data_IF_874112214722
#
_entry.id   IF_874112214722
#
_cell.length_a   1.000
_cell.length_b   1.000
_cell.length_c   1.000
_cell.angle_alpha   90.00
_cell.angle_beta   90.00
_cell.angle_gamma   90.00
#
_symmetry.space_group_name_H-M   'P 1'
#
loop_
_entity.id
_entity.type
_entity.pdbx_description
1 polymer ?
#
# COMPACT_ATOMS: atom_id res chain seq x y z
N UNK A 1 22.32 -40.84 -9.85
CA UNK A 1 21.10 -40.09 -9.92
C UNK A 1 21.06 -38.81 -9.70
N UNK A 2 21.38 -37.67 -10.51
CA UNK A 2 21.34 -36.12 -10.49
C UNK A 2 20.08 -35.71 -9.84
N UNK A 3 19.97 -35.28 -8.18
CA UNK A 3 19.58 -34.48 -7.78
C UNK A 3 18.32 -33.43 -8.40
N UNK A 4 17.27 -33.27 -8.54
CA UNK A 4 16.52 -32.65 -9.50
C UNK A 4 17.46 -30.93 -8.62
N UNK A 5 17.36 -29.68 -9.47
CA UNK A 5 17.76 -29.29 -9.64
C UNK A 5 16.61 -28.12 -8.46
N UNK A 6 16.40 -27.57 -7.25
CA UNK A 6 15.38 -26.92 -6.62
C UNK A 6 15.78 -25.92 -7.64
N UNK A 7 14.18 -25.54 -8.02
CA UNK A 7 13.84 -24.03 -9.15
C UNK A 7 14.41 -22.90 -7.53
N UNK A 8 15.26 -22.19 -7.91
CA UNK A 8 15.95 -21.32 -7.30
C UNK A 8 14.87 -20.43 -7.02
N UNK A 9 13.99 -20.33 -5.67
CA UNK A 9 13.39 -19.59 -5.58
C UNK A 9 13.31 -17.80 -5.77
N UNK A 10 12.65 -17.56 -6.86
CA UNK A 10 12.64 -16.04 -7.23
C UNK A 10 12.84 -15.06 -5.72
N UNK A 11 13.39 -14.99 -5.64
CA UNK A 11 13.88 -13.33 -4.46
C UNK A 11 13.06 -12.15 -5.13
N UNK A 12 12.47 -11.59 -4.51
CA UNK A 12 11.91 -10.06 -4.78
C UNK A 12 12.84 -9.35 -5.09
N UNK A 13 13.10 -9.15 -6.05
CA UNK A 13 14.31 -7.54 -6.84
C UNK A 13 14.37 -6.18 -5.59
N UNK A 14 14.82 -5.92 -5.43
CA UNK A 14 15.12 -3.98 -4.71
C UNK A 14 15.21 -3.07 -5.21
N UNK A 15 14.55 -1.79 -4.95
CA UNK A 15 14.37 -0.37 -5.54
C UNK A 15 14.52 0.27 -4.32
N UNK A 16 15.46 1.42 -4.82
CA UNK A 16 15.33 2.64 -3.85
C UNK A 16 13.94 3.32 -3.23
N UNK A 17 13.62 3.68 -2.67
CA UNK A 17 12.12 4.24 -2.26
C UNK A 17 12.56 6.05 -2.74
N UNK A 18 12.25 6.19 -3.85
CA UNK A 18 12.51 7.48 -4.28
C UNK A 18 13.96 8.01 -4.55
N UNK A 19 14.05 9.13 -3.91
CA UNK A 19 15.69 9.82 -3.60
C UNK A 19 16.29 9.20 -2.41
N UNK A 20 15.69 8.49 -1.56
CA UNK A 20 15.96 8.31 -0.46
C UNK A 20 17.25 7.07 -0.68
N UNK A 21 18.13 6.89 0.43
CA UNK A 21 18.68 5.49 1.01
C UNK A 21 18.09 4.22 1.01
N UNK A 22 16.91 4.45 1.41
CA UNK A 22 16.53 3.26 1.94
C UNK A 22 15.91 2.24 0.63
N UNK A 23 16.26 1.00 0.74
CA UNK A 23 16.03 0.34 -0.11
C UNK A 23 14.55 -0.85 0.17
N UNK A 24 13.78 -1.22 -0.58
CA UNK A 24 12.17 -1.37 -0.96
C UNK A 24 12.21 -2.36 -1.64
N UNK A 25 11.57 -4.01 -1.30
CA UNK A 25 11.36 -5.34 -1.88
C UNK A 25 10.25 -4.54 -3.28
N UNK A 26 10.44 -5.16 -4.76
CA UNK A 26 9.15 -4.52 -5.75
C UNK A 26 7.61 -5.12 -5.47
N UNK A 27 7.43 -5.95 -4.31
CA UNK A 27 6.35 -6.14 -3.68
C UNK A 27 6.35 -5.94 -2.34
N UNK A 28 5.34 -5.62 -1.38
CA UNK A 28 5.46 -5.21 -0.38
C UNK A 28 3.77 -5.87 0.24
N UNK A 29 3.76 -6.25 1.57
CA UNK A 29 2.56 -7.11 2.17
C UNK A 29 2.16 -5.96 3.07
N UNK A 30 0.66 -5.33 2.68
CA UNK A 30 0.20 -5.10 3.04
C UNK A 30 -1.31 -5.75 4.14
N UNK A 31 -1.11 -4.44 5.79
CA UNK A 31 -2.12 -5.45 6.81
C UNK A 31 -3.74 -4.54 6.70
N UNK A 32 -4.39 -4.37 5.51
CA UNK A 32 -5.52 -4.02 5.14
C UNK A 32 -6.51 -4.76 5.67
N UNK A 33 -7.47 -4.76 6.87
CA UNK A 33 -8.25 -5.65 7.93
C UNK A 33 -9.43 -5.08 8.36
N UNK A 34 -10.29 -5.86 8.33
CA UNK A 34 -11.19 -4.54 8.84
C UNK A 34 -10.99 -5.67 10.66
N UNK A 35 -11.67 -5.25 11.70
CA UNK A 35 -11.51 -6.19 12.97
C UNK A 35 -12.57 -7.37 12.75
N UNK A 36 -11.43 -8.40 13.13
CA UNK A 36 -12.15 -9.82 13.30
C UNK A 36 -11.04 -10.62 14.13
N UNK A 37 -11.72 -11.13 15.21
CA UNK A 37 -11.06 -12.24 15.89
C UNK A 37 -9.99 -13.27 15.06
N UNK A 38 -10.56 -13.94 14.14
CA UNK A 38 -9.59 -15.19 13.09
C UNK A 38 -8.43 -14.14 12.66
N UNK A 39 -8.46 -12.78 12.47
CA UNK A 39 -7.30 -12.04 12.73
C UNK A 39 -6.06 -11.99 13.94
N UNK A 40 -4.94 -13.20 13.94
CA UNK A 40 -4.22 -13.53 14.99
C UNK A 40 -3.22 -13.09 14.60
N UNK A 41 -1.77 -12.65 15.86
CA UNK A 41 -0.79 -12.29 15.83
C UNK A 41 0.03 -14.10 15.08
N UNK A 42 -0.51 -14.81 14.97
CA UNK A 42 0.26 -16.11 14.53
C UNK A 42 0.45 -16.18 13.36
N UNK A 43 -0.92 -15.95 12.45
CA UNK A 43 -1.34 -16.02 10.78
C UNK A 43 -0.51 -14.35 10.49
N UNK A 44 -0.98 -13.34 11.24
CA UNK A 44 0.37 -12.87 10.95
C UNK A 44 1.67 -13.19 10.43
N UNK A 45 2.10 -13.52 11.21
CA UNK A 45 3.47 -14.22 11.58
C UNK A 45 3.62 -14.79 10.24
N UNK A 46 2.97 -16.53 10.15
CA UNK A 46 2.99 -16.58 8.61
C UNK A 46 2.92 -16.45 7.78
N UNK A 47 1.79 -14.94 7.46
CA UNK A 47 1.97 -14.24 6.37
C UNK A 47 3.84 -13.51 6.41
N UNK A 48 3.79 -13.10 7.23
CA UNK A 48 5.33 -12.28 7.28
C UNK A 48 6.47 -13.27 6.81
N UNK A 49 6.83 -14.29 7.34
CA UNK A 49 7.30 -15.51 7.63
C UNK A 49 7.55 -15.49 6.07
N UNK A 50 6.43 -16.38 5.30
CA UNK A 50 6.23 -16.66 4.07
C UNK A 50 6.18 -15.32 2.94
N UNK A 51 6.10 -14.29 3.15
CA UNK A 51 6.84 -12.85 2.31
C UNK A 51 8.30 -12.59 2.46
N UNK A 52 8.60 -13.01 3.59
CA UNK A 52 10.13 -12.67 4.22
C UNK A 52 11.06 -13.63 3.39
N UNK A 53 10.66 -15.05 3.46
CA UNK A 53 11.49 -15.88 2.52
C UNK A 53 11.39 -16.16 1.47
N UNK A 54 10.40 -14.98 0.19
CA UNK A 54 10.47 -14.33 -0.58
C UNK A 54 11.04 -13.16 -0.79
N UNK A 55 11.82 -12.80 0.03
CA UNK A 55 12.79 -11.53 0.07
C UNK A 55 11.90 -10.62 0.03
N UNK A 56 10.32 -10.29 0.58
CA UNK A 56 10.06 -8.94 0.88
C UNK A 56 10.43 -8.47 2.29
N UNK A 57 10.99 -7.57 1.97
CA UNK A 57 11.36 -6.41 3.61
C UNK A 57 10.44 -5.51 3.80
N UNK A 58 9.41 -5.11 2.31
CA UNK A 58 8.00 -3.66 3.22
C UNK A 58 6.77 -4.63 3.74
N UNK A 59 6.53 -3.73 4.75
CA UNK A 59 5.50 -4.31 5.47
C UNK A 59 4.65 -3.15 6.17
N UNK A 60 3.05 -3.08 5.50
CA UNK A 60 2.85 -1.54 5.57
C UNK A 60 1.40 -2.02 6.81
N UNK A 61 0.90 -1.02 7.71
CA UNK A 61 0.33 -0.83 8.47
C UNK A 61 -0.27 0.44 8.62
N UNK A 62 -1.44 0.72 9.34
CA UNK A 62 -2.12 2.07 9.74
C UNK A 62 -3.04 2.01 10.78
N UNK A 63 -3.11 3.28 11.68
CA UNK A 63 -3.34 3.26 13.22
C UNK A 63 -4.87 2.94 13.12
N UNK A 64 -5.81 2.89 11.93
CA UNK A 64 -7.16 2.61 12.19
C UNK A 64 -7.50 1.16 11.89
N UNK A 65 -6.17 0.34 10.95
CA UNK A 65 -6.67 -1.00 10.36
C UNK A 65 -6.90 -2.05 11.81
N UNK A 66 -8.01 -2.49 11.27
CA UNK A 66 -9.22 -3.28 12.79
C UNK A 66 -9.20 -2.34 13.96
N UNK A 67 -9.76 -1.52 13.90
CA UNK A 67 -9.52 -0.26 15.20
C UNK A 67 -7.78 -0.83 15.75
N UNK A 68 -7.09 -0.79 15.39
CA UNK A 68 -5.31 -0.97 15.87
C UNK A 68 -4.99 -2.48 15.79
N UNK A 69 -5.88 -3.09 15.80
CA UNK A 69 -5.51 -5.14 16.17
C UNK A 69 -4.59 -4.95 14.91
N UNK A 70 -4.62 -4.51 13.87
CA UNK A 70 -3.26 -4.95 12.82
C UNK A 70 -2.30 -4.38 13.14
N UNK A 71 -1.72 -3.17 13.80
CA UNK A 71 -0.92 -3.28 14.21
C UNK A 71 -0.43 -3.76 15.39
N UNK A 72 -1.20 -4.50 16.48
CA UNK A 72 -0.82 -5.22 17.55
C UNK A 72 -0.16 -6.31 17.12
N UNK A 73 -1.04 -7.03 15.86
CA UNK A 73 -1.06 -8.16 15.39
C UNK A 73 0.59 -8.16 14.49
N UNK A 74 0.73 -7.32 13.94
CA UNK A 74 1.73 -7.34 13.15
C UNK A 74 3.09 -7.18 14.30
N UNK A 75 3.11 -6.59 15.08
CA UNK A 75 4.30 -6.06 16.15
C UNK A 75 4.33 -7.61 17.00
N UNK A 76 3.36 -8.04 17.66
CA UNK A 76 3.60 -9.45 17.78
C UNK A 76 4.20 -10.83 17.02
N UNK A 77 3.54 -10.46 16.08
CA UNK A 77 4.62 -11.50 14.50
C UNK A 77 6.34 -11.11 14.41
N UNK A 78 6.84 -9.65 14.17
CA UNK A 78 7.68 -9.23 14.25
C UNK A 78 8.19 -9.36 15.43
N UNK A 79 7.91 -9.60 17.03
CA UNK A 79 8.57 -9.89 17.95
C UNK A 79 8.99 -11.19 17.85
N UNK A 80 8.11 -12.12 17.45
CA UNK A 80 8.16 -13.64 16.97
C UNK A 80 9.18 -14.29 15.91
N UNK A 81 9.15 -13.53 14.95
CA UNK A 81 10.05 -13.34 13.79
C UNK A 81 12.06 -13.20 14.72
N UNK A 82 11.78 -12.35 15.37
CA UNK A 82 12.84 -11.79 15.69
C UNK A 82 13.86 -12.80 16.95
N UNK A 83 12.68 -13.31 17.77
CA UNK A 83 12.74 -14.20 18.69
C UNK A 83 13.32 -16.06 18.23
N UNK A 84 12.63 -16.51 17.35
CA UNK A 84 12.83 -17.24 16.41
C UNK A 84 14.29 -17.47 15.89
N UNK A 85 14.27 -16.36 15.38
CA UNK A 85 15.80 -16.04 14.27
C UNK A 85 15.24 -15.66 12.75
N UNK A 86 14.67 -15.78 12.48
CA UNK A 86 14.08 -15.37 11.05
C UNK A 86 14.34 -14.48 10.56
N UNK A 87 14.45 -13.02 11.16
CA UNK A 87 15.15 -11.80 10.86
C UNK A 87 15.41 -11.44 12.06
N UNK A 88 16.08 -10.05 11.71
CA UNK A 88 16.32 -8.66 12.83
C UNK A 88 15.47 -7.77 12.41
N UNK A 89 15.17 -6.65 13.47
CA UNK A 89 14.60 -5.65 12.99
C UNK A 89 14.75 -4.63 11.62
N UNK A 90 16.42 -4.76 11.31
CA UNK A 90 16.81 -4.12 10.76
C UNK A 90 16.66 -4.91 9.38
N UNK A 91 16.27 -6.09 8.82
CA UNK A 91 15.96 -6.51 7.94
C UNK A 91 14.43 -6.28 7.62
N UNK A 92 13.50 -5.59 8.20
CA UNK A 92 12.41 -4.75 8.34
C UNK A 92 12.02 -3.69 7.73
N UNK A 93 11.20 -3.24 7.07
CA UNK A 93 11.00 -2.17 6.23
C UNK A 93 9.13 -2.10 7.16
N UNK A 94 9.29 -1.84 8.26
CA UNK A 94 7.74 -1.03 8.79
C UNK A 94 7.50 0.09 8.54
N UNK A 95 5.73 -0.01 8.02
CA UNK A 95 5.27 1.39 7.54
C UNK A 95 4.22 1.48 8.62
N UNK A 96 4.03 2.69 8.99
CA UNK A 96 2.39 2.97 9.37
C UNK A 96 1.87 4.19 8.62
N UNK A 97 0.36 4.47 8.89
CA UNK A 97 -0.02 5.71 7.83
C UNK A 97 -1.38 6.38 9.99
N UNK A 98 -0.96 7.51 9.47
CA UNK A 98 -1.38 8.33 10.91
C UNK A 98 -2.84 9.14 10.28
N UNK A 99 -3.97 9.06 10.16
CA UNK A 99 -4.89 9.86 10.23
C UNK A 99 -6.20 9.65 11.30
N UNK A 100 -6.62 8.52 10.71
CA UNK A 100 -7.63 8.21 11.35
C UNK A 100 -7.52 6.99 12.54
N UNK A 101 -7.94 7.65 13.90
CA UNK A 101 -7.21 6.90 15.02
C UNK A 101 -7.90 5.75 15.15
N UNK A 102 -7.30 5.24 16.05
CA UNK A 102 -8.23 3.60 16.50
C UNK A 102 -8.99 3.48 17.10
N UNK A 103 -10.03 4.25 17.51
CA UNK A 103 -11.13 4.45 18.14
C UNK A 103 -12.30 3.71 17.24
N UNK A 104 -12.46 4.42 16.51
CA UNK A 104 -13.13 4.00 15.17
C UNK A 104 -14.41 5.12 15.42
N UNK A 105 -15.59 4.66 15.80
CA UNK A 105 -16.88 5.55 16.02
C UNK A 105 -17.01 6.30 17.28
N UNK A 106 -15.72 5.95 18.29
CA UNK A 106 -15.89 6.65 19.95
C UNK A 106 -14.72 7.32 19.18
N UNK A 107 -13.88 8.00 18.24
CA UNK A 107 -13.28 8.76 18.00
C UNK A 107 -13.59 10.89 18.62
N UNK A 108 -13.06 11.16 18.92
CA UNK A 108 -13.18 12.47 19.83
C UNK A 108 -12.57 13.25 18.58
N UNK A 109 -13.06 14.96 18.04
CA UNK A 109 -12.12 15.54 17.46
C UNK A 109 -10.88 15.77 17.15
N UNK A 110 -10.05 15.73 17.85
CA UNK A 110 -8.86 15.58 17.92
C UNK A 110 -7.90 13.94 17.72
N UNK A 111 -8.80 13.00 17.68
CA UNK A 111 -8.30 11.47 17.51
C UNK A 111 -8.50 11.30 15.71
N UNK A 112 -8.24 12.02 14.93
CA UNK A 112 -8.27 12.23 13.40
C UNK A 112 -7.46 13.81 13.08
N UNK A 113 -7.11 12.95 12.21
CA UNK A 113 -6.59 14.23 10.68
C UNK A 113 -5.04 14.24 10.95
N UNK A 114 -4.43 15.72 10.33
CA UNK A 114 -3.08 15.71 10.47
C UNK A 114 -2.77 16.91 11.30
N UNK A 115 -3.64 17.29 12.78
CA UNK A 115 -2.76 18.21 13.31
C UNK A 115 -1.66 17.79 13.99
N UNK A 116 -0.68 18.30 14.83
CA UNK A 116 0.21 18.27 15.19
C UNK A 116 0.25 17.44 16.62
N UNK A 117 -0.99 17.56 16.86
CA UNK A 117 -1.75 16.74 18.65
C UNK A 117 -1.87 15.37 17.37
N UNK A 118 -2.76 15.02 16.64
CA UNK A 118 -2.51 13.84 16.35
C UNK A 118 -1.66 13.34 15.87
N UNK A 119 -0.82 13.55 14.70
CA UNK A 119 0.63 13.48 13.94
C UNK A 119 0.61 12.76 15.38
N UNK A 120 1.40 13.49 16.11
CA UNK A 120 2.24 13.13 17.69
C UNK A 120 1.61 11.83 18.32
N UNK A 121 0.38 11.80 19.04
CA UNK A 121 -0.11 11.16 19.81
C UNK A 121 -0.26 10.05 19.31
N UNK A 122 -1.07 9.90 17.59
CA UNK A 122 -0.99 8.48 16.69
C UNK A 122 0.02 7.71 16.72
N UNK A 123 0.86 8.52 16.35
CA UNK A 123 2.56 7.97 16.33
C UNK A 123 2.76 7.09 17.37
N UNK A 124 2.96 7.60 18.79
CA UNK A 124 3.20 7.52 20.04
C UNK A 124 2.28 5.81 20.34
N UNK A 125 0.95 6.17 20.18
CA UNK A 125 0.10 4.76 19.98
C UNK A 125 0.11 3.69 19.27
N UNK A 126 0.16 4.38 17.72
CA UNK A 126 1.08 3.24 16.81
C UNK A 126 2.52 2.97 17.44
N UNK A 127 3.23 3.21 17.51
CA UNK A 127 4.42 2.54 18.03
C UNK A 127 4.26 1.66 19.62
N UNK A 128 3.59 1.83 19.82
CA UNK A 128 3.22 1.15 21.23
C UNK A 128 2.07 -0.21 20.62
N UNK A 129 1.57 -0.09 20.29
CA UNK A 129 0.94 -1.40 19.12
C UNK A 129 1.44 -2.39 18.70
N UNK A 130 2.83 -1.46 18.02
CA UNK A 130 3.21 -2.24 17.20
C UNK A 130 4.69 -3.12 17.81
N UNK A 131 4.62 -2.68 19.45
CA UNK A 131 5.81 -2.62 20.32
C UNK A 131 6.94 -2.56 19.49
N UNK A 132 7.34 -1.21 18.68
CA UNK A 132 8.13 -0.79 18.15
C UNK A 132 8.99 0.28 18.66
N UNK A 133 10.09 0.94 18.47
CA UNK A 133 10.66 2.35 19.02
C UNK A 133 10.48 3.03 17.82
N UNK A 134 10.78 2.63 16.72
CA UNK A 134 10.33 3.31 15.17
C UNK A 134 10.04 2.35 14.28
N UNK A 135 9.07 3.12 13.16
CA UNK A 135 8.73 2.76 11.59
C UNK A 135 9.84 3.51 10.42
N UNK A 136 9.95 2.49 10.03
CA UNK A 136 11.01 3.13 9.01
C UNK A 136 10.40 4.14 8.46
N UNK A 137 9.21 4.39 7.70
CA UNK A 137 8.11 5.55 7.12
C UNK A 137 6.63 5.50 7.72
N UNK A 138 6.38 6.84 8.03
CA UNK A 138 5.01 7.29 8.57
C UNK A 138 4.80 8.05 7.15
N UNK A 139 3.09 7.70 7.25
CA UNK A 139 2.53 8.21 6.12
C UNK A 139 1.17 9.39 6.80
N UNK A 140 0.90 10.61 6.16
CA UNK A 140 -0.17 11.02 5.87
C UNK A 140 -0.94 10.42 5.68
N UNK A 141 -1.59 9.35 6.16
CA UNK A 141 -2.39 8.32 5.67
C UNK A 141 -3.63 9.02 4.22
N UNK A 142 -4.44 10.13 4.51
CA UNK A 142 -5.27 11.30 3.67
C UNK A 142 -4.37 12.58 3.43
N UNK A 143 -4.74 13.22 2.70
CA UNK A 143 -4.70 14.86 2.71
C UNK A 143 -5.85 15.31 4.15
N UNK A 144 -5.67 16.57 4.29
CA UNK A 144 -6.51 17.42 5.60
C UNK A 144 -7.01 18.64 4.65
N UNK A 145 -8.31 19.32 5.20
CA UNK A 145 -8.41 20.63 4.88
C UNK A 145 -8.27 21.45 5.91
N UNK A 146 -8.87 21.55 7.26
CA UNK A 146 -8.25 22.00 7.97
C UNK A 146 -6.79 22.27 8.96
N UNK A 147 -5.91 21.65 8.79
CA UNK A 147 -4.24 22.07 9.12
C UNK A 147 -3.86 22.25 8.38
N UNK A 148 -3.49 23.45 8.57
CA UNK A 148 -1.97 24.30 7.51
C UNK A 148 -1.09 22.69 7.33
N UNK A 149 -0.68 23.01 6.14
CA UNK A 149 0.44 22.70 5.29
C UNK A 149 1.49 22.65 6.00
N UNK A 150 1.94 23.64 6.33
CA UNK A 150 2.95 23.84 7.62
C UNK A 150 3.32 23.23 8.87
N UNK A 151 2.30 23.00 9.73
CA UNK A 151 2.07 22.23 10.79
C UNK A 151 2.08 20.92 10.38
N UNK A 152 1.80 20.20 9.29
CA UNK A 152 1.49 18.99 8.97
C UNK A 152 3.48 18.68 8.83
N UNK A 153 4.09 19.47 7.65
CA UNK A 153 5.65 19.46 7.78
C UNK A 153 6.73 19.12 8.95
N UNK A 154 5.76 20.53 10.00
CA UNK A 154 6.21 21.12 11.09
C UNK A 154 6.21 19.56 12.10
N UNK A 155 4.97 18.73 12.28
CA UNK A 155 4.79 17.73 13.26
C UNK A 155 5.44 16.73 12.45
N UNK A 156 5.75 16.05 11.05
CA UNK A 156 6.27 15.15 10.69
C UNK A 156 7.51 15.46 10.51
N UNK A 157 8.23 16.38 10.70
CA UNK A 157 9.80 16.81 10.83
C UNK A 157 9.84 16.57 12.47
N UNK A 158 9.11 16.30 13.41
CA UNK A 158 9.25 16.87 14.70
C UNK A 158 9.70 14.96 14.79
N UNK A 159 8.36 13.96 14.26
CA UNK A 159 8.42 12.86 14.40
C UNK A 159 9.96 12.02 14.47
N UNK A 160 10.30 12.50 13.10
CA UNK A 160 11.84 12.23 12.62
C UNK A 160 12.63 12.61 13.59
N UNK A 161 12.67 13.69 13.79
CA UNK A 161 14.09 14.55 14.94
C UNK A 161 13.84 13.54 16.46
N UNK A 162 12.28 12.71 16.53
CA UNK A 162 12.21 11.76 17.80
C UNK A 162 12.57 10.99 17.66
N UNK A 163 13.63 10.52 16.35
CA UNK A 163 13.87 8.71 16.10
C UNK A 163 12.64 8.03 15.92
N UNK A 164 11.18 8.54 16.32
CA UNK A 164 9.85 7.49 16.12
C UNK A 164 10.00 6.76 14.55
N UNK A 165 10.26 7.54 13.60
CA UNK A 165 10.33 7.00 12.14
C UNK A 165 11.92 7.32 11.50
N UNK A 166 12.31 6.89 10.25
CA UNK A 166 13.05 7.83 9.57
C UNK A 166 13.22 8.40 8.04
N UNK A 167 11.58 8.15 7.85
CA UNK A 167 11.40 8.97 6.94
C UNK A 167 9.41 9.24 6.79
N UNK A 168 9.27 9.90 6.19
CA UNK A 168 8.02 10.24 6.38
C UNK A 168 7.02 10.61 4.54
N UNK A 169 6.21 9.97 4.24
CA UNK A 169 4.93 9.97 3.08
C UNK A 169 3.86 10.72 3.48
N UNK A 170 3.35 10.56 1.81
CA UNK A 170 1.65 10.86 1.76
C UNK A 170 0.92 9.87 1.40
N UNK A 171 -0.25 9.91 1.42
CA UNK A 171 -1.07 8.66 0.84
C UNK A 171 -2.31 9.49 0.49
N UNK A 172 -2.64 8.86 -0.44
CA UNK A 172 -3.95 9.89 -1.19
C UNK A 172 -4.09 11.33 -1.75
N UNK A 173 -2.70 11.63 -1.62
CA UNK A 173 -2.63 13.56 -2.03
C UNK A 173 -2.63 14.00 -3.84
N UNK A 174 -2.79 14.50 -4.14
CA UNK A 174 -2.54 15.03 -4.79
C UNK A 174 -1.64 15.88 -5.49
N UNK A 175 -0.68 16.11 -6.62
CA UNK A 175 0.39 16.31 -7.05
C UNK A 175 0.85 18.02 -6.33
N UNK A 176 -0.56 18.78 -6.39
CA UNK A 176 -0.81 20.12 -5.45
C UNK A 176 -0.05 20.09 -4.11
N UNK A 177 -1.12 19.40 -3.32
CA UNK A 177 -0.47 18.83 -1.97
C UNK A 177 1.24 18.51 -1.98
N UNK A 178 1.15 17.67 -2.78
CA UNK A 178 2.93 16.94 -2.03
C UNK A 178 3.80 18.33 -2.56
N UNK A 179 3.38 19.12 -3.73
CA UNK A 179 4.57 19.66 -3.90
C UNK A 179 4.59 21.19 -3.04
N UNK A 180 3.13 21.58 -2.30
CA UNK A 180 3.48 22.74 -1.16
C UNK A 180 3.95 22.18 0.26
N UNK A 181 3.79 20.54 0.29
CA UNK A 181 4.63 20.11 1.19
C UNK A 181 6.47 19.93 0.86
N UNK A 182 6.60 20.12 -0.45
CA UNK A 182 8.10 20.16 -0.91
C UNK A 182 9.02 21.54 -0.60
N UNK A 183 7.53 22.62 -1.09
CA UNK A 183 7.88 23.87 -1.02
C UNK A 183 8.25 24.15 0.20
N UNK A 184 7.33 24.04 1.04
CA UNK A 184 7.09 24.31 3.18
C UNK A 184 8.67 23.94 3.45
N UNK A 185 8.70 22.17 3.25
CA UNK A 185 10.15 21.89 3.80
C UNK A 185 11.21 22.09 3.44
N UNK A 186 11.21 22.89 1.95
CA UNK A 186 12.72 23.58 1.34
C UNK A 186 13.01 24.59 2.03
N UNK A 187 11.47 26.05 2.24
CA UNK A 187 11.66 27.03 2.85
C UNK A 187 12.03 27.10 4.26
N UNK A 188 11.78 26.18 4.68
CA UNK A 188 12.01 25.87 6.12
C UNK A 188 13.07 24.73 6.39
N UNK A 189 14.08 24.64 5.49
CA UNK A 189 15.16 23.31 5.95
C UNK A 189 14.56 22.13 6.67
N UNK A 190 13.65 21.98 6.13
CA UNK A 190 13.51 20.14 6.57
C UNK A 190 13.53 19.47 5.67
N UNK A 191 13.08 18.22 6.36
CA UNK A 191 12.61 16.47 5.52
C UNK A 191 11.61 17.10 4.79
N UNK A 192 11.79 16.80 3.04
CA UNK A 192 10.36 16.55 2.37
C UNK A 192 9.92 14.98 2.23
N UNK A 193 8.65 14.96 1.96
CA UNK A 193 7.99 13.52 1.80
C UNK A 193 8.62 13.04 0.95
N UNK A 194 9.19 11.56 1.20
CA UNK A 194 10.37 10.57 0.24
C UNK A 194 9.43 9.97 -0.89
N UNK A 195 7.59 9.97 -0.36
CA UNK A 195 6.85 8.58 -0.87
C UNK A 195 5.33 9.03 -0.78
N UNK A 196 4.56 8.87 -2.10
CA UNK A 196 3.29 8.68 -1.98
C UNK A 196 2.95 7.50 -2.51
N UNK A 197 2.29 7.06 -0.90
CA UNK A 197 0.97 5.74 -1.46
C UNK A 197 -0.39 6.17 -1.86
N UNK A 198 -0.43 5.52 -3.38
CA UNK A 198 -1.33 5.47 -4.49
C UNK A 198 -2.32 4.88 -4.81
N UNK A 199 -3.37 4.53 -4.82
CA UNK A 199 -3.70 3.46 -5.48
C UNK A 199 -3.46 3.39 -6.92
N UNK A 200 -3.44 2.38 -7.60
CA UNK A 200 -2.87 2.01 -8.77
C UNK A 200 -3.00 0.23 -9.60
N UNK A 201 -3.92 0.53 -10.25
CA UNK A 201 -4.36 -0.71 -10.89
C UNK A 201 -4.99 -0.44 -12.89
N UNK A 202 -5.40 -1.34 -13.36
CA UNK A 202 -5.68 -1.13 -14.54
C UNK A 202 -7.05 -0.18 -14.54
N UNK A 203 -7.68 -0.20 -13.56
CA UNK A 203 -8.87 0.66 -13.79
C UNK A 203 -8.66 1.99 -13.09
N UNK A 204 -7.46 2.28 -12.05
CA UNK A 204 -7.11 3.94 -11.54
C UNK A 204 -5.77 3.93 -12.03
N UNK A 205 -5.74 4.76 -13.06
CA UNK A 205 -4.70 5.00 -13.55
C UNK A 205 -3.65 6.81 -13.36
N UNK A 206 -5.06 7.87 -13.30
CA UNK A 206 -4.40 9.25 -13.35
C UNK A 206 -3.49 9.86 -12.68
N UNK A 207 -3.32 9.35 -11.39
CA UNK A 207 -2.47 9.87 -10.27
C UNK A 207 -1.15 9.53 -10.59
N UNK A 208 -1.23 8.17 -11.04
CA UNK A 208 0.37 7.96 -10.94
C UNK A 208 1.03 7.48 -12.54
N UNK A 209 0.23 7.62 -13.37
CA UNK A 209 0.47 7.93 -15.06
C UNK A 209 0.82 9.56 -15.62
N UNK A 210 -0.62 9.99 -14.78
CA UNK A 210 -0.45 11.46 -15.45
C UNK A 210 -0.28 12.63 -14.65
N UNK A 211 -0.92 12.71 -13.28
CA UNK A 211 -0.79 13.46 -12.26
C UNK A 211 0.81 13.64 -11.80
N UNK A 212 1.50 12.89 -11.52
CA UNK A 212 2.67 12.56 -10.64
C UNK A 212 3.91 12.87 -11.65
N UNK A 213 3.86 13.13 -12.90
CA UNK A 213 5.10 13.14 -13.94
C UNK A 213 6.07 13.62 -13.55
N UNK A 214 5.48 15.40 -13.26
CA UNK A 214 6.31 15.95 -12.90
C UNK A 214 7.37 16.29 -11.27
N UNK A 215 6.28 15.37 -10.22
CA UNK A 215 6.87 14.54 -9.15
C UNK A 215 8.01 13.91 -9.31
N UNK A 216 8.04 12.78 -10.19
CA UNK A 216 9.01 11.90 -10.29
C UNK A 216 10.15 12.33 -11.65
N UNK A 217 10.21 13.76 -11.99
CA UNK A 217 11.07 14.41 -12.99
C UNK A 217 11.95 15.37 -11.84
N UNK A 218 11.13 16.20 -10.99
CA UNK A 218 11.93 17.26 -10.22
C UNK A 218 12.31 16.50 -8.76
N UNK A 219 11.24 15.68 -8.17
CA UNK A 219 11.41 15.30 -7.11
C UNK A 219 11.96 13.94 -6.85
N UNK A 220 11.90 13.25 -7.68
CA UNK A 220 12.05 11.51 -8.05
C UNK A 220 11.21 10.81 -6.27
N UNK A 221 10.37 11.27 -6.88
CA UNK A 221 9.10 10.81 -5.45
C UNK A 221 9.31 9.07 -5.40
N UNK A 222 9.38 8.53 -4.56
CA UNK A 222 9.13 7.09 -4.30
C UNK A 222 7.18 6.80 -4.50
N UNK A 223 7.05 5.61 -5.05
CA UNK A 223 5.75 5.52 -5.09
C UNK A 223 5.83 4.03 -4.77
N UNK A 224 4.87 3.67 -3.71
CA UNK A 224 4.33 2.36 -2.99
C UNK A 224 2.57 2.48 -3.91
N UNK A 225 2.46 1.51 -4.54
CA UNK A 225 1.33 1.53 -5.18
C UNK A 225 0.16 0.32 -4.26
N UNK A 226 -0.94 0.81 -4.16
CA UNK A 226 -1.70 -0.41 -3.53
C UNK A 226 -3.38 -0.59 -4.44
N UNK A 227 -3.77 -1.54 -4.03
CA UNK A 227 -5.07 -1.94 -4.58
C UNK A 227 -4.53 -1.98 -6.23
N UNK A 228 -3.18 -3.43 -6.33
CA UNK A 228 -3.38 -4.05 -7.64
C UNK A 228 -4.58 -4.47 -8.11
N UNK A 229 -4.95 -5.31 -7.58
CA UNK A 229 -6.50 -5.66 -8.20
C UNK A 229 -7.85 -5.46 -7.83
N UNK A 230 -7.71 -3.99 -7.33
CA UNK A 230 -9.09 -3.45 -7.68
C UNK A 230 -10.39 -3.85 -6.43
N UNK A 231 -9.78 -4.20 -5.55
CA UNK A 231 -10.60 -5.18 -4.57
C UNK A 231 -11.06 -5.98 -4.75
N UNK A 232 -10.25 -6.95 -5.64
CA UNK A 232 -10.64 -8.37 -6.14
C UNK A 232 -11.28 -8.02 -7.77
N UNK A 233 -11.73 -7.30 -8.35
CA UNK A 233 -12.52 -7.26 -9.86
C UNK A 233 -11.35 -7.76 -10.58
N UNK A 234 -9.98 -7.56 -10.48
CA UNK A 234 -8.99 -8.06 -11.53
C UNK A 234 -8.54 -9.33 -11.68
N UNK A 235 -9.28 -10.32 -10.40
CA UNK A 235 -8.80 -11.90 -9.81
C UNK A 235 -9.77 -12.54 -11.17
N UNK A 236 -10.85 -12.19 -11.91
CA UNK A 236 -11.14 -13.12 -12.71
C UNK A 236 -12.31 -13.94 -12.12
N UNK A 237 -12.51 -14.32 -10.69
CA UNK A 237 -13.18 -14.86 -10.19
C UNK A 237 -14.71 -14.82 -10.18
N UNK A 238 -15.00 -13.78 -10.36
CA UNK A 238 -16.58 -13.23 -10.22
C UNK A 238 -17.68 -13.31 -11.49
N UNK A 239 -16.76 -14.38 -13.13
CA UNK A 239 -17.38 -14.54 -13.79
C UNK A 239 -18.67 -15.74 -13.94
N UNK A 240 -18.63 -16.57 -12.61
CA UNK A 240 -19.74 -17.24 -12.35
C UNK A 240 -20.45 -16.70 -11.40
N UNK A 241 -20.98 -15.80 -10.80
CA UNK A 241 -21.30 -14.69 -9.56
C UNK A 241 -20.41 -14.74 -8.92
N UNK A 242 -21.12 -14.36 -7.46
CA UNK A 242 -20.06 -14.22 -5.72
C UNK A 242 -19.86 -15.58 -5.57
N UNK A 243 -18.33 -15.73 -5.50
CA UNK A 243 -17.85 -16.72 -4.83
C UNK A 243 -18.13 -17.04 -3.31
N UNK A 244 -17.83 -18.06 -2.39
CA UNK A 244 -18.59 -18.31 -1.55
C UNK A 244 -16.95 -17.93 -0.32
N UNK A 245 -17.07 -16.86 0.60
CA UNK A 245 -16.26 -15.95 1.30
C UNK A 245 -15.31 -15.35 0.95
N UNK A 246 -15.94 -14.47 -0.62
CA UNK A 246 -14.98 -13.41 -1.17
C UNK A 246 -15.66 -12.33 -0.59
N UNK A 247 -14.79 -11.07 -0.85
CA UNK A 247 -15.04 -10.10 -0.52
C UNK A 247 -16.33 -9.35 -0.83
N UNK A 248 -16.65 -10.19 -1.84
CA UNK A 248 -18.08 -9.08 -2.25
C UNK A 248 -19.50 -9.80 -1.55
N UNK A 249 -19.33 -10.92 -0.63
CA UNK A 249 -20.34 -11.18 0.33
C UNK A 249 -20.09 -9.84 1.58
N UNK A 250 -18.92 -9.60 1.67
CA UNK A 250 -19.39 -8.29 2.58
C UNK A 250 -20.05 -6.86 2.24
N UNK A 251 -21.24 -6.33 2.54
CA UNK A 251 -22.36 -5.37 2.53
C UNK A 251 -21.09 -4.06 2.49
N UNK A 252 -20.06 -3.90 3.21
CA UNK A 252 -19.58 -2.75 3.39
C UNK A 252 -17.99 -2.52 1.81
N UNK A 253 -18.22 -3.61 1.28
CA UNK A 253 -17.18 -3.56 -0.38
C UNK A 253 -18.29 -2.95 -1.11
N UNK A 254 -19.74 -3.06 -1.13
CA UNK A 254 -20.70 -3.11 -2.35
C UNK A 254 -20.48 -0.91 -1.86
N UNK A 255 -20.49 -1.02 -0.62
CA UNK A 255 -20.31 0.67 -0.48
C UNK A 255 -19.02 1.10 -0.62
N UNK A 256 -17.77 0.38 -0.54
CA UNK A 256 -16.26 1.02 -0.90
C UNK A 256 -16.29 0.76 -2.44
N UNK A 257 -17.04 -0.46 -3.25
CA UNK A 257 -16.73 -0.46 -5.01
C UNK A 257 -18.11 -0.86 -5.62
N UNK A 258 -18.86 0.45 -5.61
CA UNK A 258 -20.14 0.59 -6.15
C UNK A 258 -20.51 0.28 -7.59
N UNK A 259 -19.24 0.68 -8.19
CA UNK A 259 -19.35 -0.01 -9.72
C UNK A 259 -18.85 -1.80 -9.66
N UNK A 260 -18.78 -2.58 -8.82
CA UNK A 260 -18.08 -3.75 -8.83
C UNK A 260 -17.74 -4.99 -9.97
N UNK A 261 -19.19 -4.74 -10.34
CA UNK A 261 -20.18 -5.78 -11.01
C UNK A 261 -19.35 -5.45 -12.35
N UNK A 262 -19.63 -3.85 -13.03
CA UNK A 262 -19.40 -3.85 -13.85
C UNK A 262 -17.65 -4.02 -14.33
N UNK A 263 -16.34 -3.59 -12.99
CA UNK A 263 -15.40 -4.02 -13.21
C UNK A 263 -14.60 -5.00 -13.37
N UNK A 264 -15.57 -5.89 -13.05
CA UNK A 264 -15.41 -7.63 -12.86
C UNK A 264 -15.60 -8.16 -14.24
N UNK A 265 -16.90 -7.53 -14.88
CA UNK A 265 -17.49 -8.03 -16.27
C UNK A 265 -16.22 -6.82 -17.29
N UNK A 266 -15.46 -5.89 -17.22
CA UNK A 266 -14.37 -5.42 -17.91
C UNK A 266 -13.25 -5.97 -18.05
N UNK A 267 -12.78 -6.34 -16.37
CA UNK A 267 -11.51 -7.23 -16.67
C UNK A 267 -11.51 -8.25 -16.82
N UNK A 268 -12.83 -9.52 -17.40
CA UNK A 268 -12.88 -10.68 -18.03
C UNK A 268 -11.81 -10.74 -19.39
N UNK A 269 -12.46 -9.61 -20.16
CA UNK A 269 -11.71 -9.12 -21.40
C UNK A 269 -10.33 -9.87 -21.49
N UNK A 270 -9.66 -9.20 -20.59
CA UNK A 270 -7.97 -9.85 -20.19
C UNK A 270 -8.18 -11.23 -20.17
N UNK A 271 -8.96 -12.01 -20.26
CA UNK A 271 -8.39 -13.08 -19.83
C UNK A 271 -7.90 -13.92 -21.38
N UNK A 272 -8.38 -13.55 -22.35
CA UNK A 272 -7.42 -14.47 -23.30
C UNK A 272 -5.52 -13.73 -23.21
N UNK A 273 -5.39 -12.87 -22.54
CA UNK A 273 -4.09 -12.66 -22.78
C UNK A 273 -3.19 -13.03 -21.38
N UNK A 274 -4.17 -13.36 -20.03
CA UNK A 274 -3.77 -14.03 -19.20
C UNK A 274 -3.13 -15.42 -19.74
N UNK A 275 -4.74 -15.81 -20.91
CA UNK A 275 -4.28 -17.74 -21.10
C UNK A 275 -2.76 -17.52 -21.71
N UNK A 276 -2.58 -16.47 -22.40
CA UNK A 276 -1.58 -16.63 -23.55
C UNK A 276 -0.42 -16.65 -23.01
N UNK A 277 -0.16 -15.84 -21.79
CA UNK A 277 0.81 -15.47 -20.83
C UNK A 277 1.09 -16.68 -19.80
N UNK A 278 0.44 -17.71 -20.21
CA UNK A 278 0.43 -18.76 -18.92
C UNK A 278 0.47 -18.41 -17.31
N UNK A 279 -0.47 -17.15 -17.43
CA UNK A 279 -0.85 -16.71 -16.10
C UNK A 279 -2.32 -16.80 -15.37
N UNK A 280 -2.31 -16.60 -13.93
CA UNK A 280 -3.80 -15.82 -13.67
C UNK A 280 -4.01 -14.47 -13.69
N UNK A 281 -5.02 -13.98 -14.01
CA UNK A 281 -5.89 -12.56 -14.12
C UNK A 281 -4.82 -12.03 -12.30
N UNK A 282 -4.67 -12.76 -11.43
CA UNK A 282 -4.17 -11.82 -10.66
C UNK A 282 -2.55 -11.83 -10.80
N UNK A 283 -2.10 -12.36 -11.03
CA UNK A 283 -0.71 -12.10 -11.68
C UNK A 283 -0.44 -11.40 -12.67
N UNK A 284 -1.44 -11.47 -13.66
CA UNK A 284 -1.33 -10.20 -15.16
C UNK A 284 -1.25 -9.11 -14.36
N UNK A 285 -2.64 -8.14 -13.09
CA UNK A 285 -2.86 -7.21 -12.93
C UNK A 285 -1.69 -7.25 -12.02
N UNK A 286 -1.05 -7.25 -11.19
CA UNK A 286 -0.25 -7.35 -10.38
C UNK A 286 1.54 -7.32 -11.04
N UNK A 287 1.80 -7.98 -11.89
CA UNK A 287 2.77 -7.85 -13.12
C UNK A 287 2.37 -6.54 -14.11
N UNK A 288 1.40 -6.47 -14.18
CA UNK A 288 0.77 -5.33 -14.79
C UNK A 288 1.60 -3.81 -14.24
N UNK A 289 1.07 -3.52 -12.96
CA UNK A 289 1.71 -2.79 -12.01
C UNK A 289 2.63 -2.54 -12.19
N UNK A 290 3.70 -3.43 -12.07
CA UNK A 290 5.24 -3.44 -11.74
C UNK A 290 5.38 -3.14 -13.12
N UNK A 291 5.27 -3.35 -14.25
CA UNK A 291 5.91 -2.43 -15.59
C UNK A 291 5.57 -1.54 -15.61
N UNK A 292 5.35 -0.41 -14.48
CA UNK A 292 5.63 0.84 -14.83
C UNK A 292 6.76 1.45 -13.85
N UNK A 293 7.61 2.06 -14.43
CA UNK A 293 8.68 2.29 -14.63
C UNK A 293 9.28 3.02 -12.95
N UNK A 294 8.16 3.76 -12.85
CA UNK A 294 8.08 4.59 -10.96
C UNK A 294 7.54 4.23 -9.90
N UNK A 295 6.63 2.82 -10.40
CA UNK A 295 6.41 1.96 -9.05
C UNK A 295 7.62 1.41 -8.09
N UNK A 296 7.78 2.14 -7.65
CA UNK A 296 8.70 1.57 -6.36
C UNK A 296 8.42 -0.29 -5.92
N UNK A 297 7.30 -0.24 -5.24
CA UNK A 297 6.88 -0.92 -4.49
C UNK A 297 5.19 -1.21 -4.37
N UNK A 298 4.70 -2.56 -5.23
CA UNK A 298 3.71 -3.27 -5.13
C UNK A 298 3.00 -3.32 -3.94
N UNK A 299 1.89 -2.71 -3.17
CA UNK A 299 1.28 -3.18 -2.19
C UNK A 299 0.33 -4.25 -2.27
N UNK A 300 0.92 -5.78 -1.70
CA UNK A 300 -0.51 -7.06 -1.82
C UNK A 300 -1.27 -7.00 -0.52
N UNK A 301 -2.21 -7.39 -1.02
CA UNK A 301 -3.17 -7.86 0.28
C UNK A 301 -3.54 -9.30 0.16
N UNK A 302 -3.33 -10.12 0.85
CA UNK A 302 -4.04 -11.53 0.98
C UNK A 302 -4.77 -11.94 2.54
N UNK A 303 -5.54 -12.91 2.09
CA UNK A 303 -6.20 -13.29 3.40
C UNK A 303 -5.96 -14.72 3.33
N UNK A 304 -4.85 -15.41 2.77
CA UNK A 304 -4.61 -16.49 3.38
C UNK A 304 -2.96 -16.59 2.53
N UNK A 305 -2.05 -17.80 2.70
CA UNK A 305 -0.98 -17.96 2.44
C UNK A 305 -1.03 -18.52 1.11
N UNK A 306 -1.87 -18.97 0.49
CA UNK A 306 -2.23 -19.22 -0.62
C UNK A 306 -2.56 -18.61 -1.34
N UNK A 307 -3.02 -17.43 -1.20
CA UNK A 307 -3.16 -16.30 -2.16
C UNK A 307 -1.76 -15.47 -1.94
N UNK A 308 -1.50 -15.22 -1.10
CA UNK A 308 0.43 -14.75 -1.11
C UNK A 308 1.14 -15.58 -1.79
N UNK A 309 1.31 -16.60 -2.06
CA UNK A 309 1.98 -17.79 -2.36
C UNK A 309 1.91 -17.33 -4.14
N UNK A 310 0.72 -17.53 -4.15
CA UNK A 310 0.06 -16.59 -5.67
C UNK A 310 0.55 -16.03 -6.42
N UNK A 311 0.23 -14.49 -5.96
CA UNK A 311 0.10 -13.50 -5.83
C UNK A 311 1.87 -12.91 -6.15
N UNK A 312 2.74 -13.42 -5.26
CA UNK A 312 4.17 -13.52 -5.70
C UNK A 312 4.75 -14.30 -6.88
N UNK A 313 4.22 -15.05 -7.32
CA UNK A 313 4.13 -15.64 -8.81
C UNK A 313 4.26 -14.31 -9.69
N UNK A 314 3.15 -13.29 -9.78
CA UNK A 314 3.15 -12.43 -10.52
C UNK A 314 4.65 -11.99 -10.99
N UNK A 315 6.13 -12.09 -10.53
CA UNK A 315 7.56 -11.41 -10.91
C UNK A 315 7.75 -11.88 -11.93
N UNK A 316 6.92 -13.59 -11.87
CA UNK A 316 7.55 -14.15 -13.71
C UNK A 316 6.65 -13.73 -15.01
N UNK A 317 5.66 -12.76 -14.86
CA UNK A 317 4.92 -12.69 -15.88
C UNK A 317 5.87 -11.15 -16.72
N UNK A 318 6.07 -10.19 -15.35
CA UNK A 318 6.48 -8.80 -15.76
C UNK A 318 7.12 -8.72 -16.70
N UNK A 319 8.63 -9.45 -17.28
CA UNK A 319 9.12 -9.57 -18.22
C UNK A 319 8.46 -10.00 -19.67
N UNK A 320 6.90 -10.54 -19.37
CA UNK A 320 6.78 -11.18 -20.59
C UNK A 320 5.37 -9.94 -20.83
N UNK A 321 5.12 -8.85 -19.89
CA UNK A 321 3.83 -7.40 -20.72
C UNK A 321 4.86 -7.06 -21.08
N UNK A 322 4.86 -7.14 -22.56
CA UNK A 322 5.96 -6.57 -23.66
C UNK A 322 4.95 -4.76 -24.25
N UNK A 323 5.18 -4.04 -24.65
CA UNK A 323 4.95 -3.03 -25.21
C UNK A 323 3.47 -3.55 -26.12
N UNK A 324 3.70 -4.31 -26.70
CA UNK A 324 2.83 -5.05 -27.76
C UNK A 324 1.50 -5.33 -26.54
N UNK A 325 1.76 -6.40 -25.73
CA UNK A 325 0.67 -6.65 -24.82
C UNK A 325 0.08 -5.57 -24.10
N UNK A 326 0.58 -4.75 -23.49
CA UNK A 326 0.28 -3.65 -23.19
C UNK A 326 -0.59 -3.41 -24.37
N UNK A 327 -0.36 -2.54 -25.23
CA UNK A 327 -1.07 -2.03 -25.99
C UNK A 327 -2.36 -2.51 -26.51
N UNK A 328 -2.57 -4.40 -26.34
CA UNK A 328 -3.96 -5.22 -26.62
C UNK A 328 -4.42 -5.07 -25.23
N UNK A 329 -3.75 -4.89 -24.38
CA UNK A 329 -4.63 -4.56 -22.76
C UNK A 329 -5.64 -3.26 -22.67
N UNK A 330 -4.57 -2.45 -23.43
CA UNK A 330 -5.29 -0.71 -23.41
C UNK A 330 -6.48 -1.28 -24.42
N UNK A 331 -6.68 -2.00 -25.62
CA UNK A 331 -7.77 -2.31 -26.52
C UNK A 331 -8.99 -2.72 -25.95
N UNK A 332 -8.64 -3.51 -25.08
CA UNK A 332 -9.61 -4.60 -24.51
C UNK A 332 -10.05 -3.81 -23.91
N UNK A 333 -9.13 -3.06 -22.56
CA UNK A 333 -9.73 -2.25 -20.95
C UNK A 333 -9.62 -0.64 -21.62
N UNK A 334 -9.95 -0.25 -22.72
CA UNK A 334 -9.56 1.30 -22.60
C UNK A 334 -9.46 1.93 -21.43
N UNK A 335 -8.84 3.25 -21.43
CA UNK A 335 -8.41 3.68 -19.71
C UNK A 335 -8.85 5.49 -20.53
N UNK A 336 -9.67 6.75 -19.68
CA UNK A 336 -9.68 7.65 -19.80
C UNK A 336 -9.32 8.00 -18.97
N UNK A 337 -7.82 9.34 -19.30
CA UNK A 337 -7.40 9.94 -17.69
C UNK A 337 -8.58 11.21 -17.68
N UNK A 338 -8.26 11.10 -15.79
CA UNK A 338 -9.30 11.56 -15.44
C UNK A 338 -8.71 12.43 -14.47
N UNK A 339 -9.18 13.92 -14.38
CA UNK A 339 -8.72 15.09 -13.92
C UNK A 339 -8.48 14.56 -12.16
N UNK A 340 -7.68 14.80 -11.24
CA UNK A 340 -7.56 15.28 -10.26
C UNK A 340 -8.75 15.70 -9.75
N UNK A 341 -8.95 15.26 -8.34
CA UNK A 341 -9.77 15.46 -7.27
C UNK A 341 -9.55 15.02 -6.02
N UNK A 342 -10.04 16.13 -5.29
CA UNK A 342 -9.59 16.07 -4.00
C UNK A 342 -10.19 14.78 -3.39
N UNK A 343 -9.62 14.52 -2.26
CA UNK A 343 -10.15 13.25 -1.68
C UNK A 343 -11.45 13.33 -0.60
N UNK A 344 -12.13 12.73 -0.73
CA UNK A 344 -13.53 12.90 -0.33
C UNK A 344 -13.10 12.74 1.56
N UNK A 345 -12.20 12.25 2.39
CA UNK A 345 -12.21 12.02 3.45
C UNK A 345 -11.47 13.46 4.11
N UNK A 346 -11.30 14.11 2.96
CA UNK A 346 -9.94 15.13 3.23
C UNK A 346 -11.17 16.54 4.45
N UNK A 347 -12.04 16.55 4.13
CA UNK A 347 -12.98 17.19 4.79
C UNK A 347 -13.75 16.77 5.91
N UNK A 348 -13.20 15.17 6.34
CA UNK A 348 -13.87 14.18 6.92
C UNK A 348 -14.12 14.74 8.96
N UNK A 349 -12.86 15.91 9.32
CA UNK A 349 -13.09 16.59 10.57
C UNK A 349 -14.19 17.57 10.24
N UNK A 350 -14.76 18.36 9.38
CA UNK A 350 -15.76 19.11 9.31
C UNK A 350 -17.42 18.71 10.47
N UNK A 351 -16.74 17.22 10.15
CA UNK A 351 -18.49 16.92 11.18
C UNK A 351 -18.38 17.53 12.47
N UNK A 352 -17.24 17.79 13.29
CA UNK A 352 -16.88 18.43 14.68
C UNK A 352 -16.87 20.30 14.69
N UNK A 353 -17.40 20.62 13.22
CA UNK A 353 -17.34 22.42 13.40
C UNK A 353 -19.17 22.47 13.20
#
# INVERSE_FOLDING_TARGET
>A
MTSPASAQAIRVPCRFLGTSGLLVSRLSLGSWMLLDAKNTADKWYEMMALAFKHGINLFDNAECYGDGQAEENMGSAVQKGIANGDWSREDLVITTKIYFGSKGAKAGPNDLGLSRKHIVEGTRASLQRLQLEYVDVIYCHRPEAFTPMEEVVRAMNFVLKRGWAFYWGTSQWTSAEILDACEIADRLHLVRPVVEQAEYNLFQRSKVEFEFADLYKKHKLGLTTWGPLSSGTLTGKYSGGTPKGSRLEDPRVQVIVPNFVDLAARAEKLKPIAKALDCSMAQLAIAWCLTNEHVTTVLLGASTLEQLEHNLKALKVVEKITPEIKLEMEKLVPFVPQLAKPDNLAMLRARYL
#
